data_IF_486809711577
#
_entry.id   IF_486809711577
#
_cell.length_a   1.000
_cell.length_b   1.000
_cell.length_c   1.000
_cell.angle_alpha   90.00
_cell.angle_beta   90.00
_cell.angle_gamma   90.00
#
_symmetry.space_group_name_H-M   'P 1'
#
loop_
_entity.id
_entity.type
_entity.pdbx_description
1 polymer ?
#
# COMPACT_ATOMS: atom_id res chain seq x y z
N UNK A 1 -6.14 49.14 -4.95
CA UNK A 1 -6.11 49.83 -3.57
C UNK A 1 -5.70 48.99 -2.58
N UNK A 2 -4.64 48.88 -1.50
CA UNK A 2 -4.57 47.97 -0.66
C UNK A 2 -3.39 47.04 -0.54
N UNK A 3 -2.10 47.24 -0.57
CA UNK A 3 -0.78 47.00 0.09
C UNK A 3 -0.99 46.44 1.31
N UNK A 4 -1.16 45.44 1.81
CA UNK A 4 -0.46 44.95 2.64
C UNK A 4 0.62 44.30 3.18
N UNK A 5 1.82 44.75 3.00
CA UNK A 5 3.28 43.93 3.19
C UNK A 5 2.86 43.66 4.55
N UNK A 6 3.37 42.50 5.06
CA UNK A 6 4.12 42.15 6.93
C UNK A 6 4.58 41.03 7.08
N UNK A 7 5.71 41.37 7.17
CA UNK A 7 7.28 41.56 8.30
C UNK A 7 7.33 39.99 8.60
N UNK A 8 8.63 39.92 8.05
CA UNK A 8 9.78 38.27 9.00
C UNK A 8 9.93 38.63 10.38
N UNK A 9 10.11 37.61 10.94
CA UNK A 9 10.01 37.43 11.83
C UNK A 9 11.22 36.28 11.85
N UNK A 10 12.77 36.83 12.08
CA UNK A 10 14.04 35.76 11.94
C UNK A 10 13.86 35.70 13.50
N UNK A 11 13.59 34.15 13.89
CA UNK A 11 14.25 33.33 14.99
C UNK A 11 15.40 33.31 14.97
N UNK A 12 16.73 33.43 15.44
CA UNK A 12 17.97 32.78 15.96
C UNK A 12 18.02 32.25 17.02
N UNK A 13 18.38 31.06 17.22
CA UNK A 13 18.67 29.70 18.38
C UNK A 13 19.94 29.54 18.43
N UNK A 14 20.48 30.34 18.98
CA UNK A 14 21.79 29.46 19.80
C UNK A 14 22.17 28.09 20.15
N UNK A 15 23.33 27.95 19.45
CA UNK A 15 23.89 27.19 19.56
C UNK A 15 24.46 26.52 21.47
N UNK A 16 24.15 25.03 21.89
CA UNK A 16 24.91 25.03 23.34
C UNK A 16 25.63 23.80 23.02
N UNK A 17 26.99 23.40 22.48
CA UNK A 17 28.24 22.40 22.78
C UNK A 17 28.07 22.23 23.82
N UNK A 18 27.83 20.91 24.81
CA UNK A 18 28.90 20.62 25.81
C UNK A 18 29.33 19.23 25.69
N UNK A 19 31.05 19.47 25.25
CA UNK A 19 32.03 18.34 26.15
C UNK A 19 31.88 17.16 26.84
N UNK A 20 32.15 16.03 27.05
CA UNK A 20 32.00 15.61 27.97
C UNK A 20 32.93 14.35 27.86
N UNK A 21 34.34 14.84 28.42
CA UNK A 21 35.58 13.61 28.34
C UNK A 21 35.75 12.67 29.98
N UNK A 22 35.58 11.29 29.31
CA UNK A 22 36.12 10.38 30.38
C UNK A 22 36.02 8.91 30.03
N UNK A 23 37.44 8.53 30.43
CA UNK A 23 38.27 8.44 30.75
C UNK A 23 38.39 6.84 30.96
N UNK A 24 39.45 5.91 30.71
CA UNK A 24 39.54 4.95 31.61
C UNK A 24 39.23 3.31 30.91
N UNK A 25 39.81 2.37 30.77
CA UNK A 25 40.68 1.31 31.81
C UNK A 25 40.60 0.71 30.63
N UNK A 26 42.18 -0.15 30.59
CA UNK A 26 42.78 -0.96 30.23
C UNK A 26 42.25 -2.90 30.35
N UNK A 27 41.82 -3.55 29.93
CA UNK A 27 41.55 -4.37 30.28
C UNK A 27 41.72 -5.69 29.14
N UNK A 28 42.97 -6.02 28.44
CA UNK A 28 42.97 -7.04 28.16
C UNK A 28 42.89 -8.55 28.73
N UNK A 29 41.99 -8.95 27.58
CA UNK A 29 41.50 -10.54 27.73
C UNK A 29 40.96 -11.27 26.47
N UNK A 30 41.88 -11.10 25.82
CA UNK A 30 41.80 -12.67 24.37
C UNK A 30 41.33 -13.72 24.91
N UNK A 31 39.96 -13.92 24.39
CA UNK A 31 39.30 -14.91 24.51
C UNK A 31 38.53 -14.91 23.30
N UNK A 32 39.04 -15.81 22.46
CA UNK A 32 38.82 -16.08 20.49
C UNK A 32 37.07 -16.22 20.63
N UNK A 33 36.26 -15.29 20.58
CA UNK A 33 34.92 -15.26 19.87
C UNK A 33 35.03 -15.59 18.57
N UNK A 34 34.38 -17.25 18.42
CA UNK A 34 33.97 -17.91 17.40
C UNK A 34 32.85 -17.23 16.70
N UNK A 35 33.02 -16.59 15.46
CA UNK A 35 31.32 -15.94 14.96
C UNK A 35 30.72 -16.98 14.88
N UNK A 36 29.06 -16.05 15.57
CA UNK A 36 27.76 -16.92 15.08
C UNK A 36 27.96 -17.40 14.07
N UNK A 37 27.44 -18.80 13.90
CA UNK A 37 27.23 -19.24 12.26
C UNK A 37 25.75 -18.30 12.11
N UNK A 38 25.86 -18.03 10.64
CA UNK A 38 24.78 -17.13 9.94
C UNK A 38 24.01 -18.01 10.13
N UNK A 39 22.65 -17.66 10.84
CA UNK A 39 21.34 -18.50 11.04
C UNK A 39 20.85 -18.64 9.46
N UNK A 40 20.65 -19.76 9.00
CA UNK A 40 19.82 -19.41 7.81
C UNK A 40 18.81 -18.67 7.51
N UNK A 41 18.25 -17.79 6.66
CA UNK A 41 17.39 -17.39 6.46
C UNK A 41 15.95 -18.20 6.79
N UNK A 42 14.95 -17.92 7.81
CA UNK A 42 13.73 -18.98 7.95
C UNK A 42 13.53 -18.61 7.16
N UNK A 43 12.91 -20.50 6.72
CA UNK A 43 12.02 -20.85 5.65
C UNK A 43 10.69 -19.54 5.10
N UNK A 44 10.44 -18.90 4.96
CA UNK A 44 9.00 -18.17 4.61
C UNK A 44 8.02 -19.50 4.08
N UNK A 45 7.11 -18.98 5.12
CA UNK A 45 6.16 -19.89 5.94
C UNK A 45 5.19 -20.03 4.33
N UNK A 46 4.83 -21.02 3.97
CA UNK A 46 4.14 -21.58 2.82
C UNK A 46 3.07 -20.81 2.78
N UNK A 47 2.69 -19.64 1.88
CA UNK A 47 1.59 -18.58 1.75
C UNK A 47 0.25 -19.62 1.75
N UNK A 48 -0.71 -19.58 2.76
CA UNK A 48 -1.99 -20.28 3.27
C UNK A 48 -2.76 -20.13 2.09
N UNK A 49 -3.22 -21.32 1.18
CA UNK A 49 -3.71 -21.11 0.30
C UNK A 49 -5.29 -20.86 0.94
N UNK A 50 -5.63 -19.38 -0.48
CA UNK A 50 -7.07 -19.10 -0.06
C UNK A 50 -7.96 -20.04 0.27
N UNK A 51 -8.95 -20.57 1.02
CA UNK A 51 -10.44 -21.24 0.83
C UNK A 51 -10.74 -21.12 -0.59
N UNK A 52 -11.05 -22.85 -0.91
CA UNK A 52 -11.47 -22.60 -2.58
C UNK A 52 -13.15 -22.34 -2.25
N UNK A 53 -13.02 -20.92 -2.58
CA UNK A 53 -14.66 -20.61 -3.06
C UNK A 53 -14.35 -20.82 -4.33
N UNK A 54 -15.84 -20.94 -4.70
CA UNK A 54 -16.05 -21.27 -6.31
C UNK A 54 -15.11 -20.62 -7.04
N UNK A 55 -14.33 -21.13 -7.83
CA UNK A 55 -13.23 -20.15 -8.80
C UNK A 55 -13.68 -19.38 -9.84
N UNK A 56 -13.77 -17.94 -9.30
CA UNK A 56 -14.00 -17.02 -10.67
C UNK A 56 -12.82 -17.45 -11.52
N UNK A 57 -13.82 -17.40 -12.64
CA UNK A 57 -13.00 -17.30 -14.35
C UNK A 57 -12.77 -15.76 -14.26
N UNK A 58 -11.23 -15.66 -14.41
CA UNK A 58 -10.12 -14.96 -14.50
C UNK A 58 -10.06 -14.63 -15.92
N UNK A 59 -10.27 -13.56 -16.71
CA UNK A 59 -9.50 -12.81 -17.98
C UNK A 59 -8.38 -13.46 -18.39
N UNK A 60 -8.40 -13.66 -19.69
CA UNK A 60 -7.48 -14.33 -20.10
C UNK A 60 -6.01 -13.37 -19.98
N UNK A 61 -5.21 -13.73 -19.69
CA UNK A 61 -3.97 -13.19 -18.96
C UNK A 61 -3.83 -12.44 -17.54
N UNK A 62 -4.59 -12.93 -16.86
CA UNK A 62 -5.25 -12.91 -15.55
C UNK A 62 -4.61 -14.40 -14.47
N UNK A 63 -3.50 -14.37 -13.34
CA UNK A 63 -3.31 -15.65 -13.21
C UNK A 63 -3.79 -15.30 -11.88
N UNK A 64 -3.81 -16.72 -11.17
CA UNK A 64 -4.75 -16.63 -9.51
C UNK A 64 -3.18 -15.95 -8.89
N UNK A 65 -1.45 -16.35 -9.24
CA UNK A 65 -0.44 -15.36 -8.72
C UNK A 65 -0.55 -14.01 -8.62
N UNK A 66 -1.07 -13.17 -9.59
CA UNK A 66 -1.56 -12.32 -10.11
C UNK A 66 -2.51 -11.36 -8.97
N UNK A 67 -3.78 -12.46 -8.50
CA UNK A 67 -4.68 -12.03 -7.58
C UNK A 67 -4.43 -12.05 -6.34
N UNK A 68 -3.25 -12.92 -6.09
CA UNK A 68 -2.67 -13.22 -4.64
C UNK A 68 -1.70 -12.12 -4.25
N UNK A 69 -0.93 -11.92 -5.37
CA UNK A 69 -0.02 -10.55 -5.17
C UNK A 69 -0.57 -9.59 -4.98
N UNK A 70 -1.86 -8.92 -5.57
CA UNK A 70 -2.88 -7.71 -5.84
C UNK A 70 -3.61 -7.81 -4.55
N UNK A 71 -4.03 -8.77 -4.00
CA UNK A 71 -4.35 -8.93 -2.41
C UNK A 71 -3.18 -8.39 -1.34
N UNK A 72 -1.73 -8.71 -1.93
CA UNK A 72 -0.82 -8.33 -0.60
C UNK A 72 -0.80 -6.94 -0.98
N UNK A 73 -0.96 -6.39 -2.26
CA UNK A 73 -0.39 -5.11 -2.30
C UNK A 73 -1.79 -3.84 -1.70
N UNK A 74 -3.22 -4.60 -2.18
CA UNK A 74 -3.76 -3.81 -1.84
C UNK A 74 -3.74 -3.39 -0.14
N UNK A 75 -3.24 -4.59 0.57
CA UNK A 75 -3.53 -4.48 2.19
C UNK A 75 -2.30 -3.77 2.21
N UNK A 76 -1.10 -3.74 1.73
CA UNK A 76 -0.22 -3.07 2.31
C UNK A 76 0.25 -1.44 1.36
N UNK A 77 1.08 -1.79 0.37
CA UNK A 77 2.09 -0.77 -0.43
C UNK A 77 1.48 0.02 -1.30
N UNK A 78 -0.19 -0.81 -1.45
CA UNK A 78 -0.89 0.41 -2.53
C UNK A 78 -1.98 1.07 -1.92
N UNK A 79 -2.01 0.92 -0.70
CA UNK A 79 -2.75 1.44 0.75
C UNK A 79 -4.45 1.39 0.16
N UNK A 80 -4.84 0.59 -0.84
CA UNK A 80 -5.99 0.77 -0.78
C UNK A 80 -7.22 0.67 0.35
N UNK A 81 -6.58 -0.11 0.97
CA UNK A 81 -7.50 -0.92 2.20
C UNK A 81 -8.07 0.58 3.07
N UNK A 82 -7.34 1.63 3.20
CA UNK A 82 -7.11 2.62 3.79
C UNK A 82 -8.45 3.54 3.97
N UNK A 83 -8.88 3.14 2.75
CA UNK A 83 -10.19 4.10 1.93
C UNK A 83 -11.54 2.83 2.33
N UNK A 84 -10.81 1.50 1.13
CA UNK A 84 -11.83 0.27 0.90
C UNK A 84 -12.24 -0.70 1.45
N UNK A 85 -11.31 -0.25 3.38
CA UNK A 85 -11.51 -1.18 4.10
C UNK A 85 -10.65 -2.47 3.85
N UNK A 86 -10.67 -3.12 5.02
CA UNK A 86 -9.20 -4.22 4.74
C UNK A 86 -10.13 -5.52 3.77
N UNK A 87 -10.87 -5.58 3.95
CA UNK A 87 -11.83 -6.45 3.70
C UNK A 87 -12.21 -6.08 1.92
N UNK A 88 -12.06 -4.99 2.04
CA UNK A 88 -13.03 -4.38 0.70
C UNK A 88 -14.32 -4.07 0.52
N UNK A 89 -14.57 -4.23 2.16
CA UNK A 89 -16.75 -4.23 1.68
C UNK A 89 -16.27 -2.61 1.52
N UNK A 90 -15.59 -1.86 1.76
CA UNK A 90 -16.20 -0.57 1.51
C UNK A 90 -15.96 0.19 3.03
N UNK A 91 -16.11 1.36 2.97
CA UNK A 91 -16.26 2.45 4.27
C UNK A 91 -17.01 4.24 3.83
N UNK A 92 -16.89 4.69 4.92
CA UNK A 92 -17.42 6.02 4.45
C UNK A 92 -16.77 7.03 3.31
N UNK A 93 -15.52 6.54 3.19
CA UNK A 93 -14.31 7.43 2.38
C UNK A 93 -14.83 6.48 0.95
N UNK A 94 -15.28 5.17 0.43
CA UNK A 94 -15.15 5.03 -0.60
C UNK A 94 -15.96 3.30 -0.69
N UNK A 95 -16.24 2.95 -1.78
CA UNK A 95 -17.55 2.23 -2.35
C UNK A 95 -16.93 0.58 -1.76
N UNK A 96 -17.72 -0.42 -1.55
CA UNK A 96 -17.88 -1.51 -2.05
C UNK A 96 -17.15 -2.01 -3.11
N UNK A 97 -15.99 -3.10 -2.71
CA UNK A 97 -15.78 -3.52 -3.66
C UNK A 97 -15.84 -5.09 -4.10
N UNK A 98 -16.66 -5.94 -3.41
CA UNK A 98 -17.25 -7.28 -3.03
C UNK A 98 -18.40 -7.71 -4.00
N UNK A 99 -18.80 -6.39 -4.88
CA UNK A 99 -20.22 -6.32 -5.48
C UNK A 99 -19.80 -5.86 -6.94
N UNK A 100 -21.08 -6.36 -7.74
CA UNK A 100 -20.12 -5.77 -9.32
C UNK A 100 -21.49 -5.17 -9.86
N UNK A 101 -21.55 -3.87 -8.87
CA UNK A 101 -21.81 -2.32 -8.67
C UNK A 101 -21.05 -1.43 -8.87
N UNK A 102 -20.98 -0.99 -10.08
CA UNK A 102 -19.72 -0.33 -10.84
C UNK A 102 -20.22 1.18 -10.89
N UNK A 103 -19.88 2.03 -9.79
CA UNK A 103 -20.17 3.04 -9.73
C UNK A 103 -19.25 4.46 -11.05
N UNK A 104 -18.47 4.30 -11.39
CA UNK A 104 -17.42 5.44 -11.75
C UNK A 104 -17.03 4.65 -13.00
N UNK A 105 -17.28 2.95 -13.31
CA UNK A 105 -17.11 2.62 -15.25
C UNK A 105 -18.42 1.89 -15.09
N UNK A 106 -18.32 1.19 -16.32
CA UNK A 106 -19.37 0.76 -16.68
C UNK A 106 -19.64 -0.64 -16.35
N UNK A 107 -18.62 -1.53 -16.94
CA UNK A 107 -18.81 -3.49 -17.06
C UNK A 107 -17.57 -3.98 -15.82
N UNK A 108 -17.21 -3.47 -15.28
CA UNK A 108 -16.06 -4.03 -14.17
C UNK A 108 -15.02 -5.06 -15.05
N UNK A 109 -14.97 -4.72 -15.90
CA UNK A 109 -13.91 -5.37 -16.81
C UNK A 109 -12.59 -5.42 -16.10
N UNK A 110 -11.76 -6.33 -16.66
CA UNK A 110 -10.10 -6.26 -16.03
C UNK A 110 -9.58 -4.68 -16.13
N UNK A 111 -9.98 -4.82 -17.43
CA UNK A 111 -8.81 -3.49 -18.22
C UNK A 111 -9.93 -1.95 -17.64
N UNK A 112 -11.21 -2.01 -17.12
CA UNK A 112 -11.37 -0.66 -17.17
C UNK A 112 -10.98 -0.57 -15.63
N UNK A 113 -11.06 -1.58 -14.38
CA UNK A 113 -10.41 -1.96 -13.31
C UNK A 113 -8.61 -0.91 -13.60
N UNK A 114 -8.26 -1.54 -14.21
CA UNK A 114 -6.65 -1.62 -14.36
C UNK A 114 -6.62 0.18 -14.94
N UNK A 115 -7.56 0.79 -16.05
CA UNK A 115 -7.54 2.16 -15.94
C UNK A 115 -8.09 2.89 -15.12
N UNK A 116 -8.87 2.50 -14.49
CA UNK A 116 -9.74 3.14 -13.19
C UNK A 116 -8.98 3.49 -11.92
N UNK A 117 -7.98 2.39 -11.80
CA UNK A 117 -6.50 2.41 -11.05
C UNK A 117 -5.93 3.17 -11.29
N UNK A 118 -5.34 3.52 -12.05
CA UNK A 118 -4.27 4.48 -12.87
C UNK A 118 -4.84 5.75 -12.88
N UNK A 119 -5.72 6.06 -13.54
CA UNK A 119 -6.51 7.86 -13.72
C UNK A 119 -6.90 8.35 -12.45
N UNK A 120 -7.32 7.17 -11.10
CA UNK A 120 -8.53 7.55 -10.17
C UNK A 120 -9.47 8.02 -10.40
N UNK A 121 -10.18 8.93 -9.89
CA UNK A 121 -11.84 9.13 -9.85
C UNK A 121 -11.38 10.33 -8.67
N UNK A 122 -11.74 11.74 -9.48
CA UNK A 122 -11.39 12.92 -9.81
C UNK A 122 -12.97 13.71 -9.05
N UNK A 123 -13.96 13.15 -9.39
CA UNK A 123 -15.35 12.78 -8.87
C UNK A 123 -16.60 11.91 -9.24
N UNK A 124 -16.24 11.35 -7.77
CA UNK A 124 -17.06 10.04 -7.55
C UNK A 124 -18.28 10.34 -7.35
N UNK A 125 -19.48 9.69 -7.37
CA UNK A 125 -20.69 9.49 -7.67
C UNK A 125 -21.10 9.57 -6.49
N UNK A 126 -20.40 8.36 -5.28
CA UNK A 126 -21.19 8.20 -4.00
C UNK A 126 -20.04 8.60 -2.61
N UNK A 127 -18.66 8.99 -3.19
CA UNK A 127 -17.28 8.91 -2.03
C UNK A 127 -17.63 10.35 -1.71
N UNK A 128 -17.46 11.04 -0.39
CA UNK A 128 -16.82 12.21 -0.38
C UNK A 128 -15.44 12.88 -0.64
N UNK A 129 -14.67 12.05 -1.22
CA UNK A 129 -13.08 12.29 -1.47
C UNK A 129 -12.76 11.69 -2.99
N UNK A 130 -12.32 12.51 -3.89
CA UNK A 130 -11.84 11.71 -4.73
C UNK A 130 -10.96 10.71 -4.59
N UNK A 131 -10.70 9.57 -5.27
CA UNK A 131 -9.70 8.60 -5.41
C UNK A 131 -8.18 8.94 -6.15
N UNK A 132 -7.33 9.30 -5.46
CA UNK A 132 -6.35 10.23 -6.30
C UNK A 132 -5.69 8.65 -7.45
N UNK A 133 -5.02 8.90 -8.42
CA UNK A 133 -4.37 8.15 -9.23
C UNK A 133 -3.60 6.92 -8.41
N UNK A 134 -3.99 5.88 -8.74
CA UNK A 134 -3.26 4.87 -7.89
C UNK A 134 -3.34 4.46 -6.54
N UNK A 135 -4.74 5.37 -5.92
CA UNK A 135 -4.61 5.22 -4.78
C UNK A 135 -4.13 6.36 -3.35
N UNK A 136 -3.12 7.08 -4.52
CA UNK A 136 -2.01 7.89 -4.01
C UNK A 136 -0.71 7.43 -3.76
N UNK A 137 -0.41 6.23 -3.80
CA UNK A 137 0.60 5.45 -3.64
C UNK A 137 1.83 5.53 -4.52
N UNK A 138 2.81 4.74 -4.68
CA UNK A 138 3.68 5.11 -5.36
C UNK A 138 3.95 3.78 -6.25
N UNK A 139 2.84 2.58 -6.41
CA UNK A 139 2.72 1.01 -6.75
C UNK A 139 3.22 1.50 -8.25
N UNK A 140 3.57 0.53 -9.06
CA UNK A 140 3.59 0.05 -10.59
C UNK A 140 3.00 0.00 -11.13
N UNK A 141 3.18 0.07 -12.61
CA UNK A 141 1.64 -0.16 -13.26
C UNK A 141 1.62 -1.96 -13.33
N UNK A 142 2.33 -2.61 -13.07
CA UNK A 142 2.43 -3.99 -13.07
C UNK A 142 1.90 -4.40 -11.48
N UNK A 143 2.02 -3.88 -10.60
CA UNK A 143 1.57 -3.55 -9.31
C UNK A 143 -0.31 -2.98 -9.37
N UNK A 144 -0.48 -2.48 -10.05
CA UNK A 144 -1.64 -1.78 -10.91
C UNK A 144 -2.22 -3.07 -11.30
N UNK A 145 -1.70 -3.72 -12.04
CA UNK A 145 -2.63 -4.82 -12.90
C UNK A 145 -2.70 -5.72 -11.62
N UNK A 146 -1.69 -6.15 -11.20
CA UNK A 146 -1.94 -7.00 -9.52
C UNK A 146 -3.12 -7.05 -8.75
N UNK A 147 -3.34 -5.61 -8.25
CA UNK A 147 -4.87 -5.02 -7.71
C UNK A 147 -5.79 -5.29 -8.32
N UNK A 148 -5.75 -4.85 -9.93
CA UNK A 148 -6.65 -4.86 -10.74
C UNK A 148 -7.59 -6.64 -10.99
N UNK A 149 -6.72 -7.33 -10.63
CA UNK A 149 -6.61 -8.75 -10.83
C UNK A 149 -7.24 -9.48 -9.51
N UNK A 150 -7.01 -8.68 -8.52
CA UNK A 150 -7.41 -8.59 -6.97
C UNK A 150 -8.99 -8.59 -6.85
N UNK A 151 -9.08 -7.38 -7.41
CA UNK A 151 -10.46 -6.00 -7.31
C UNK A 151 -11.41 -7.27 -7.80
N UNK A 152 -10.91 -7.64 -9.52
CA UNK A 152 -11.77 -8.11 -10.47
C UNK A 152 -12.18 -9.39 -9.62
N UNK A 153 -11.15 -10.12 -8.86
CA UNK A 153 -11.68 -11.55 -8.73
C UNK A 153 -12.95 -11.55 -6.95
N UNK A 154 -12.42 -10.36 -6.37
CA UNK A 154 -13.20 -10.61 -5.20
C UNK A 154 -15.08 -9.78 -5.58
N UNK A 155 -14.81 -9.22 -6.24
CA UNK A 155 -16.53 -8.30 -6.85
C UNK A 155 -17.37 -9.79 -7.85
N UNK A 156 -16.70 -10.34 -8.04
CA UNK A 156 -17.21 -11.50 -8.76
C UNK A 156 -17.47 -13.20 -8.06
N UNK A 157 -16.73 -13.44 -6.67
CA UNK A 157 -16.79 -14.50 -5.85
C UNK A 157 -17.96 -13.89 -4.38
N UNK A 158 -18.06 -12.71 -4.86
CA UNK A 158 -19.16 -12.56 -3.18
C UNK A 158 -20.30 -13.05 -3.56
#
# INVERSE_FOLDING_TARGET
>A
MGNRVMRALIGVFAVGALVGCGGGDAGDTDTGAVPPAATPPAATPPAATPPAGTAVELPEGVTQEMVTQGQAIFTGAGLCQSCHGPDASGTALAPNLLDQEWLNIQTGSYDEIVELVNTGVAQPQQAPAPMPPKGGSQITDEQVRQVAAYVYSISRGG
#
